data_IF_988323587001
#
_entry.id   IF_988323587001
#
_cell.length_a   1.000
_cell.length_b   1.000
_cell.length_c   1.000
_cell.angle_alpha   90.00
_cell.angle_beta   90.00
_cell.angle_gamma   90.00
#
_symmetry.space_group_name_H-M   'P 1'
#
loop_
_entity.id
_entity.type
_entity.pdbx_description
1 polymer ?
#
# COMPACT_ATOMS: atom_id res chain seq x y z
N UNK A 1 3.07 27.80 23.86
CA UNK A 1 2.06 28.26 23.05
C UNK A 1 2.44 27.98 21.52
N UNK A 2 3.73 28.42 20.85
CA UNK A 2 4.46 28.92 19.41
C UNK A 2 4.34 27.21 18.81
N UNK A 3 5.05 26.37 19.66
CA UNK A 3 5.75 25.12 19.31
C UNK A 3 4.35 24.01 18.92
N UNK A 4 3.52 24.26 20.13
CA UNK A 4 2.62 23.14 19.92
C UNK A 4 1.70 23.69 18.38
N UNK A 5 1.44 25.35 17.70
CA UNK A 5 0.56 25.47 16.51
C UNK A 5 1.82 25.23 15.35
N UNK A 6 2.79 25.09 15.78
CA UNK A 6 4.32 24.46 14.36
C UNK A 6 4.28 23.04 14.36
N UNK A 7 4.01 21.77 15.46
CA UNK A 7 3.76 21.06 15.19
C UNK A 7 1.64 21.04 14.17
N UNK A 8 1.15 21.45 14.76
CA UNK A 8 -0.19 21.60 14.01
C UNK A 8 0.05 21.92 12.93
N UNK A 9 0.44 22.47 12.26
CA UNK A 9 1.23 23.20 11.05
C UNK A 9 1.79 21.62 9.92
N UNK A 10 3.11 21.68 10.78
CA UNK A 10 3.68 20.53 10.38
C UNK A 10 2.73 18.99 10.04
N UNK A 11 1.84 18.64 10.91
CA UNK A 11 1.25 17.57 11.19
C UNK A 11 -0.52 17.85 10.26
N UNK A 12 -0.83 19.19 9.62
CA UNK A 12 -1.80 19.07 8.64
C UNK A 12 -0.98 18.90 6.90
N UNK A 13 -0.09 19.69 7.00
CA UNK A 13 0.76 19.69 5.81
C UNK A 13 1.03 18.19 5.39
N UNK A 14 1.46 17.41 6.58
CA UNK A 14 1.84 15.61 6.14
C UNK A 14 0.60 14.67 5.58
N UNK A 15 -0.58 15.13 6.46
CA UNK A 15 -1.47 14.92 5.96
C UNK A 15 -2.42 14.86 4.51
N UNK A 16 -2.30 16.08 5.09
CA UNK A 16 -2.69 16.56 2.78
C UNK A 16 -1.62 16.05 2.06
N UNK A 17 -0.32 15.56 2.31
CA UNK A 17 0.56 15.43 0.76
C UNK A 17 -0.02 13.91 1.07
N UNK A 18 0.08 12.88 2.66
CA UNK A 18 -0.61 11.57 2.17
C UNK A 18 -1.34 11.39 1.51
N UNK A 19 -2.70 12.44 1.97
CA UNK A 19 -4.20 11.83 1.36
C UNK A 19 -4.06 12.22 -0.04
N UNK A 20 -3.03 13.65 -0.81
CA UNK A 20 -3.04 13.52 -2.19
C UNK A 20 -2.33 11.96 -2.89
N UNK A 21 -1.22 11.82 -2.37
CA UNK A 21 -0.40 10.87 -3.13
C UNK A 21 -1.42 9.90 -2.98
N UNK A 22 -2.07 9.31 -1.99
CA UNK A 22 -2.15 8.46 -1.65
C UNK A 22 -3.42 8.00 -3.04
N UNK A 23 -4.35 8.99 -3.43
CA UNK A 23 -5.60 9.12 -4.13
C UNK A 23 -4.76 9.27 -5.09
N UNK A 24 -3.89 10.43 -5.53
CA UNK A 24 -2.98 9.91 -7.02
C UNK A 24 -2.64 9.12 -7.53
N UNK A 25 -1.74 8.24 -6.50
CA UNK A 25 -1.90 6.47 -7.00
C UNK A 25 -2.75 5.88 -7.81
N UNK A 26 -3.67 6.03 -7.03
CA UNK A 26 -4.84 4.75 -6.88
C UNK A 26 -4.98 5.52 -8.28
N UNK A 27 -5.56 6.80 -8.46
CA UNK A 27 -6.08 7.50 -9.75
C UNK A 27 -5.42 6.88 -10.96
N UNK A 28 -3.97 7.02 -11.08
CA UNK A 28 -3.00 6.21 -12.09
C UNK A 28 -2.86 4.60 -11.99
N UNK A 29 -3.43 4.05 -11.11
CA UNK A 29 -3.53 2.29 -11.41
C UNK A 29 -4.79 2.62 -12.21
N UNK A 30 -6.01 3.13 -11.76
CA UNK A 30 -7.15 2.99 -13.17
C UNK A 30 -6.90 3.11 -14.33
N UNK A 31 -6.04 4.06 -14.49
CA UNK A 31 -5.67 4.63 -15.98
C UNK A 31 -4.25 5.48 -15.91
N UNK A 32 -3.35 4.36 -16.41
CA UNK A 32 -1.74 5.12 -16.46
C UNK A 32 -1.55 6.32 -17.47
N UNK A 33 -2.01 7.52 -17.41
CA UNK A 33 -2.16 8.22 -18.11
C UNK A 33 -1.58 10.16 -17.67
N UNK A 34 -0.57 10.58 -17.93
CA UNK A 34 0.21 11.85 -17.71
C UNK A 34 -1.36 12.71 -17.31
N UNK A 35 -1.93 13.02 -17.46
CA UNK A 35 -2.82 13.85 -17.83
C UNK A 35 -4.13 13.92 -16.81
N UNK A 36 -4.35 12.39 -16.08
CA UNK A 36 -5.09 12.17 -15.03
C UNK A 36 -4.15 12.77 -13.47
N UNK A 37 -2.85 12.65 -13.87
CA UNK A 37 -2.06 12.97 -12.42
C UNK A 37 -2.40 14.47 -12.41
N UNK A 38 -2.37 15.10 -13.60
CA UNK A 38 -2.61 16.79 -13.97
C UNK A 38 -4.12 17.26 -13.59
N UNK A 39 -5.17 16.39 -13.84
CA UNK A 39 -6.44 16.87 -13.41
C UNK A 39 -6.65 16.24 -12.25
N UNK A 40 -5.93 15.57 -11.73
CA UNK A 40 -5.90 14.86 -9.53
C UNK A 40 -5.46 15.93 -9.09
N UNK A 41 -4.35 16.76 -9.50
CA UNK A 41 -3.79 17.43 -9.09
C UNK A 41 -4.40 18.78 -8.74
N UNK A 42 -5.18 19.45 -10.39
CA UNK A 42 -6.30 20.77 -10.11
C UNK A 42 -7.15 20.16 -9.09
N UNK A 43 -7.92 19.52 -8.89
CA UNK A 43 -8.96 18.71 -8.40
C UNK A 43 -8.92 18.88 -7.36
N UNK A 44 -7.55 18.66 -6.20
CA UNK A 44 -7.19 18.58 -5.06
C UNK A 44 -6.95 20.08 -4.66
N UNK A 45 -6.33 20.63 -5.19
CA UNK A 45 -6.09 22.03 -4.86
C UNK A 45 -7.32 23.09 -5.22
N UNK A 46 -8.70 22.68 -6.10
CA UNK A 46 -9.96 23.08 -6.09
C UNK A 46 -10.78 22.60 -4.51
N UNK A 47 -11.15 21.36 -4.22
CA UNK A 47 -11.16 21.24 -3.09
C UNK A 47 -11.20 21.70 -1.81
N UNK A 48 -9.51 21.82 -1.80
CA UNK A 48 -8.40 22.51 -0.20
C UNK A 48 -9.28 23.92 0.05
N UNK A 49 -9.11 24.66 -1.67
CA UNK A 49 -9.77 25.97 -1.36
C UNK A 49 -11.44 26.37 -0.95
N UNK A 50 -11.89 25.17 -1.66
CA UNK A 50 -13.51 24.79 -1.41
C UNK A 50 -13.65 24.80 -0.18
N UNK A 51 -12.99 23.92 0.62
CA UNK A 51 -13.37 23.78 2.04
C UNK A 51 -13.23 24.69 2.85
N UNK A 52 -13.00 25.78 2.73
CA UNK A 52 -12.65 27.26 3.84
C UNK A 52 -14.32 27.47 3.58
N UNK A 53 -15.12 27.34 2.63
CA UNK A 53 -15.95 27.79 2.42
C UNK A 53 -17.50 26.85 2.97
N UNK A 54 -17.18 25.75 4.06
CA UNK A 54 -17.70 24.94 3.43
C UNK A 54 -17.63 24.70 5.96
N UNK A 55 -18.57 24.52 6.32
CA UNK A 55 -18.62 24.65 7.63
C UNK A 55 -17.89 23.72 8.34
N UNK A 56 -17.22 23.17 9.53
CA UNK A 56 -15.90 22.40 9.59
C UNK A 56 -17.46 20.82 10.00
N UNK A 57 -18.21 21.11 10.69
CA UNK A 57 -19.41 19.59 11.02
C UNK A 57 -19.50 19.11 9.33
N UNK A 58 -20.19 20.12 8.25
CA UNK A 58 -20.32 19.27 7.10
C UNK A 58 -19.05 18.80 6.45
N UNK A 59 -18.19 19.18 6.59
CA UNK A 59 -16.70 19.10 5.96
C UNK A 59 -16.37 17.73 6.76
N UNK A 60 -16.29 17.08 7.73
CA UNK A 60 -16.06 16.19 8.98
C UNK A 60 -17.07 15.09 8.25
N UNK A 61 -18.04 15.34 8.11
CA UNK A 61 -19.47 14.28 7.49
C UNK A 61 -19.16 13.79 6.71
N UNK A 62 -18.96 14.22 5.43
CA UNK A 62 -18.35 14.41 3.78
C UNK A 62 -17.52 13.50 3.96
N UNK A 63 -16.53 13.92 4.84
CA UNK A 63 -15.07 12.96 4.70
C UNK A 63 -15.32 11.41 5.31
N UNK A 64 -16.28 11.56 6.43
CA UNK A 64 -16.82 10.18 7.11
C UNK A 64 -17.45 9.22 6.02
N UNK A 65 -18.47 9.68 4.94
CA UNK A 65 -19.15 9.27 4.02
C UNK A 65 -18.06 8.68 2.78
N UNK A 66 -17.00 8.98 2.54
CA UNK A 66 -16.00 8.74 1.82
C UNK A 66 -14.84 7.74 2.45
N UNK A 67 -14.80 7.73 3.61
CA UNK A 67 -13.96 6.98 4.35
C UNK A 67 -14.38 5.62 4.18
N UNK A 68 -15.81 5.46 5.07
CA UNK A 68 -16.43 4.27 5.34
C UNK A 68 -16.89 3.84 3.73
N UNK A 69 -17.17 4.20 2.64
CA UNK A 69 -17.32 3.76 0.95
C UNK A 69 -15.65 3.27 0.69
N UNK A 70 -14.60 3.89 0.85
CA UNK A 70 -13.40 3.22 0.56
C UNK A 70 -13.32 2.01 1.46
N UNK A 71 -13.63 1.87 3.10
CA UNK A 71 -13.21 1.07 3.95
C UNK A 71 -14.16 -0.05 3.48
N UNK A 72 -15.47 0.11 2.99
CA UNK A 72 -16.42 -1.13 2.84
C UNK A 72 -15.82 -1.87 1.48
N UNK A 73 -15.40 -1.54 0.21
CA UNK A 73 -14.92 -1.63 -0.72
C UNK A 73 -13.52 -2.59 -0.39
N UNK A 74 -12.89 -1.87 0.39
CA UNK A 74 -11.35 -2.27 0.62
C UNK A 74 -11.49 -3.66 1.20
N UNK A 75 -12.74 -3.50 2.67
CA UNK A 75 -13.07 -4.84 3.50
C UNK A 75 -13.36 -5.44 2.54
N UNK A 76 -14.52 -5.43 1.45
CA UNK A 76 -14.88 -6.75 0.73
C UNK A 76 -13.62 -7.26 0.44
N UNK A 77 -12.67 -6.70 -0.61
CA UNK A 77 -11.63 -6.82 -1.26
C UNK A 77 -11.11 -8.45 -0.27
N UNK A 78 -10.58 -8.07 1.19
CA UNK A 78 -9.76 -8.68 1.87
C UNK A 78 -10.63 -9.80 2.27
N UNK A 79 -11.42 -9.57 2.74
CA UNK A 79 -12.59 -10.76 2.72
C UNK A 79 -12.40 -11.89 2.15
N UNK A 80 -12.69 -11.55 0.65
CA UNK A 80 -12.63 -11.97 -0.77
C UNK A 80 -11.00 -13.10 -0.58
N UNK A 81 -9.86 -12.11 -0.53
CA UNK A 81 -8.40 -12.53 -0.52
C UNK A 81 -8.29 -13.53 0.61
N UNK A 82 -9.29 -13.50 1.88
CA UNK A 82 -8.73 -14.50 2.83
C UNK A 82 -8.13 -15.41 2.61
N UNK A 83 -8.54 -16.50 1.67
CA UNK A 83 -8.18 -17.95 1.08
C UNK A 83 -6.72 -18.14 1.22
N UNK A 84 -6.31 -16.37 -0.04
CA UNK A 84 -4.84 -16.55 -0.35
C UNK A 84 -4.35 -16.30 0.76
N UNK A 85 -4.47 -15.70 1.46
CA UNK A 85 -3.58 -14.94 2.72
C UNK A 85 -3.42 -16.09 3.99
N UNK A 86 -4.55 -17.14 4.19
CA UNK A 86 -3.97 -18.07 4.71
C UNK A 86 -3.54 -18.92 4.35
N UNK A 87 -2.99 -19.57 2.83
CA UNK A 87 -2.71 -20.34 2.25
C UNK A 87 -0.55 -19.99 2.45
N UNK A 88 -0.65 -18.63 2.07
CA UNK A 88 0.37 -17.91 2.64
C UNK A 88 1.04 -17.82 4.12
N UNK A 89 -0.02 -17.44 4.84
CA UNK A 89 0.56 -18.18 6.00
C UNK A 89 0.75 -19.34 6.69
N UNK A 90 0.36 -20.33 6.24
CA UNK A 90 0.13 -21.78 6.36
C UNK A 90 1.83 -21.98 5.48
N UNK A 91 2.20 -21.45 4.11
CA UNK A 91 3.26 -21.78 3.83
C UNK A 91 4.98 -21.32 4.52
N UNK A 92 4.25 -19.69 5.11
CA UNK A 92 5.51 -19.36 5.57
C UNK A 92 5.70 -19.95 7.15
N UNK A 93 4.41 -19.92 7.97
CA UNK A 93 4.88 -20.71 9.01
C UNK A 93 5.35 -22.49 8.85
N UNK A 94 4.84 -23.40 7.98
CA UNK A 94 5.79 -24.35 7.92
C UNK A 94 7.10 -23.83 7.11
N UNK A 95 7.62 -23.12 6.47
CA UNK A 95 9.43 -22.84 5.90
C UNK A 95 10.17 -22.59 7.71
N UNK A 96 9.38 -21.56 8.35
CA UNK A 96 9.39 -21.03 9.53
C UNK A 96 9.81 -22.25 10.48
N UNK A 97 8.92 -22.88 11.03
CA UNK A 97 8.52 -24.22 11.46
C UNK A 97 10.08 -25.10 11.46
N UNK A 98 10.46 -25.16 9.85
CA UNK A 98 11.95 -26.24 9.63
C UNK A 98 12.85 -25.20 9.76
N UNK A 99 13.03 -24.26 10.65
CA UNK A 99 13.83 -23.16 10.55
C UNK A 99 14.62 -22.90 9.50
N UNK A 100 14.10 -22.55 8.21
CA UNK A 100 14.38 -21.59 6.94
C UNK A 100 13.87 -20.63 7.07
N UNK A 101 14.88 -19.93 6.34
CA UNK A 101 14.53 -18.62 5.99
C UNK A 101 13.51 -18.61 5.07
N UNK A 102 12.55 -18.21 5.37
CA UNK A 102 10.85 -18.27 4.66
C UNK A 102 10.89 -17.68 3.42
N UNK A 103 10.83 -18.32 2.16
CA UNK A 103 10.63 -17.70 0.71
C UNK A 103 9.49 -17.99 0.26
N UNK A 104 8.88 -16.94 -0.86
CA UNK A 104 7.74 -17.34 -1.25
C UNK A 104 7.70 -17.35 -2.93
N UNK A 105 7.62 -18.03 -3.49
CA UNK A 105 7.30 -18.45 -4.97
C UNK A 105 6.36 -18.31 -5.52
N UNK A 106 5.99 -17.67 -7.08
CA UNK A 106 4.62 -18.10 -7.12
C UNK A 106 4.18 -19.37 -7.16
N UNK A 107 5.37 -20.43 -7.74
CA UNK A 107 5.03 -21.36 -7.97
C UNK A 107 4.83 -22.41 -7.31
N UNK A 108 4.85 -21.81 -5.81
CA UNK A 108 4.92 -23.04 -4.34
C UNK A 108 3.61 -22.85 -4.18
N UNK A 109 2.38 -22.46 -4.76
CA UNK A 109 0.78 -22.61 -4.67
C UNK A 109 0.27 -22.57 -6.12
N UNK A 110 0.36 -23.49 -6.84
CA UNK A 110 0.02 -23.41 -8.26
C UNK A 110 -1.51 -22.87 -8.14
N UNK A 111 -2.37 -23.29 -7.52
CA UNK A 111 -4.11 -22.48 -8.09
C UNK A 111 -4.13 -20.82 -7.56
N UNK A 112 -2.87 -19.96 -7.38
CA UNK A 112 -2.79 -18.45 -6.99
C UNK A 112 -2.80 -18.05 -8.56
N UNK A 113 -3.02 -18.35 -9.22
CA UNK A 113 -3.00 -17.96 -11.00
C UNK A 113 -1.62 -16.82 -11.26
N UNK A 114 -1.78 -16.25 -11.92
CA UNK A 114 -1.06 -15.45 -12.97
C UNK A 114 -0.21 -14.06 -11.99
N UNK A 115 0.58 -14.21 -11.07
CA UNK A 115 1.05 -13.03 -10.14
C UNK A 115 2.22 -12.93 -10.90
N UNK A 116 2.23 -10.94 -11.24
CA UNK A 116 3.27 -10.22 -11.83
C UNK A 116 4.64 -10.16 -10.84
N UNK A 117 4.99 -10.26 -9.46
CA UNK A 117 5.65 -10.19 -9.13
C UNK A 117 5.86 -11.99 -8.16
N UNK A 118 7.43 -11.82 -7.42
CA UNK A 118 7.85 -13.12 -6.75
C UNK A 118 8.02 -14.35 -8.03
N UNK A 119 7.95 -13.94 -9.20
CA UNK A 119 8.61 -14.86 -9.82
C UNK A 119 10.32 -15.72 -9.68
N UNK A 120 10.54 -16.63 -10.20
CA UNK A 120 11.39 -17.63 -9.55
C UNK A 120 13.13 -16.71 -10.29
N UNK A 121 12.84 -16.15 -10.92
CA UNK A 121 14.19 -15.82 -11.25
C UNK A 121 14.34 -13.95 -11.92
N UNK A 122 13.24 -13.51 -11.04
CA UNK A 122 13.87 -11.98 -10.51
C UNK A 122 13.88 -12.08 -9.14
N UNK A 123 13.52 -13.12 -8.39
CA UNK A 123 14.22 -13.27 -7.04
C UNK A 123 15.45 -12.85 -6.63
N UNK A 124 16.00 -14.09 -7.54
CA UNK A 124 17.54 -14.53 -7.56
C UNK A 124 18.59 -13.50 -7.81
N UNK A 125 18.31 -12.91 -8.57
CA UNK A 125 18.98 -11.15 -9.15
C UNK A 125 18.55 -10.88 -8.58
N UNK A 126 17.72 -10.66 -7.65
CA UNK A 126 17.17 -9.18 -6.38
C UNK A 126 18.18 -9.15 -5.00
N UNK A 127 18.34 -10.69 -4.75
CA UNK A 127 18.68 -11.07 -3.71
C UNK A 127 20.69 -10.91 -3.90
N UNK A 128 21.01 -11.39 -5.27
CA UNK A 128 22.55 -11.19 -5.22
C UNK A 128 22.68 -9.74 -4.84
N UNK A 129 22.28 -8.35 -5.32
CA UNK A 129 22.56 -7.43 -5.70
C UNK A 129 22.33 -7.08 -4.29
N UNK A 130 21.49 -7.19 -3.53
CA UNK A 130 21.36 -6.60 -2.61
C UNK A 130 22.09 -6.34 -1.16
N UNK A 131 22.99 -5.35 -0.90
CA UNK A 131 23.69 -5.31 0.04
C UNK A 131 23.59 -6.29 1.68
N UNK A 132 22.34 -6.16 1.84
CA UNK A 132 21.65 -7.13 3.04
C UNK A 132 21.90 -8.69 3.13
N UNK A 133 21.62 -8.90 1.81
CA UNK A 133 21.94 -10.56 1.51
C UNK A 133 23.16 -11.03 1.33
N UNK A 134 24.27 -10.20 1.14
CA UNK A 134 25.96 -10.53 0.64
C UNK A 134 26.77 -10.98 2.08
N UNK A 135 25.90 -10.22 3.20
CA UNK A 135 26.79 -10.39 4.08
C UNK A 135 26.24 -11.76 5.52
N UNK A 136 24.73 -11.89 4.67
CA UNK A 136 24.11 -13.50 5.27
C UNK A 136 24.98 -14.60 5.51
N UNK A 137 25.62 -15.12 6.60
CA UNK A 137 25.76 -16.32 6.53
C UNK A 137 24.92 -17.37 5.00
N UNK A 138 25.77 -18.27 5.03
CA UNK A 138 25.82 -19.21 3.55
C UNK A 138 24.50 -19.69 3.75
N UNK A 139 23.51 -20.10 3.26
CA UNK A 139 22.35 -20.97 3.38
C UNK A 139 22.54 -22.22 3.51
N UNK A 140 22.08 -22.48 4.46
CA UNK A 140 21.51 -24.57 4.75
C UNK A 140 20.92 -24.99 2.85
N UNK A 141 21.56 -25.46 1.85
CA UNK A 141 21.03 -25.50 0.83
C UNK A 141 20.99 -27.46 1.23
N UNK A 142 19.72 -27.76 1.58
CA UNK A 142 19.64 -29.21 1.89
C UNK A 142 18.27 -29.78 0.90
#
# INVERSE_FOLDING_TARGET
>A
PYIFSFILILFALTSIISGFYYGMVNALYFKNRKWVEYLYKLFFIIVILASYFINMSALIAITMIFISLLTVLNSIMIFSLRHVVVALWEHYMEQKKLGFDPQFYARDIPWLGEIECWQSDDLEAQFQEDAYFRVMPDRKRD
#
